data_IF_647243662152
#
_entry.id   IF_647243662152
#
_cell.length_a   1.000
_cell.length_b   1.000
_cell.length_c   1.000
_cell.angle_alpha   90.00
_cell.angle_beta   90.00
_cell.angle_gamma   90.00
#
_symmetry.space_group_name_H-M   'P 1'
#
loop_
_entity.id
_entity.type
_entity.pdbx_description
1 polymer ?
#
# COMPACT_ATOMS: atom_id res chain seq x y z
N UNK A 1 -19.34 -0.50 -9.64
CA UNK A 1 -19.29 -0.78 -10.63
C UNK A 1 -20.32 0.40 -11.88
N UNK A 2 -21.40 0.43 -11.46
CA UNK A 2 -22.36 1.01 -11.78
C UNK A 2 -22.11 2.71 -12.08
N UNK A 3 -21.20 3.41 -11.05
CA UNK A 3 -21.01 4.57 -11.21
C UNK A 3 -19.51 4.69 -11.83
N UNK A 4 -19.31 4.01 -12.60
CA UNK A 4 -17.94 3.51 -13.02
C UNK A 4 -16.43 4.13 -12.11
N UNK A 5 -16.95 4.01 -10.67
CA UNK A 5 -15.34 4.48 -9.55
C UNK A 5 -14.74 3.17 -9.48
N UNK A 6 -13.33 3.56 -9.48
CA UNK A 6 -12.42 2.71 -9.09
C UNK A 6 -12.45 2.75 -7.61
N UNK A 7 -12.39 1.58 -6.96
CA UNK A 7 -11.68 1.18 -5.41
C UNK A 7 -10.69 0.62 -5.49
N UNK A 8 -10.32 1.27 -3.94
CA UNK A 8 -8.85 0.53 -3.17
C UNK A 8 -9.76 0.21 -1.94
N UNK A 9 -8.95 -1.21 -1.57
CA UNK A 9 -9.09 -2.21 -0.20
C UNK A 9 -8.11 -2.09 0.38
N UNK A 10 -8.03 -1.42 1.96
CA UNK A 10 -7.11 -1.28 2.92
C UNK A 10 -7.15 -1.92 4.04
N UNK A 11 -6.88 -2.86 4.74
CA UNK A 11 -6.61 -3.52 5.77
C UNK A 11 -5.93 -2.58 6.45
N UNK A 12 -6.18 -2.12 7.82
CA UNK A 12 -5.77 -1.35 8.89
C UNK A 12 -4.84 -2.35 9.60
N UNK A 13 -3.49 -1.59 9.16
CA UNK A 13 -1.80 -1.98 9.29
C UNK A 13 -1.84 -1.31 10.89
N UNK A 14 -1.28 -2.35 11.59
CA UNK A 14 -0.51 -1.81 12.65
C UNK A 14 0.08 -0.82 13.17
N UNK A 15 -0.16 0.33 13.93
CA UNK A 15 0.71 1.34 13.65
C UNK A 15 2.75 1.53 14.05
N UNK A 16 3.11 1.78 13.07
CA UNK A 16 4.76 1.94 13.46
C UNK A 16 5.22 3.08 14.15
N UNK A 17 6.41 3.12 14.56
CA UNK A 17 6.72 4.49 14.82
C UNK A 17 6.29 4.87 16.09
N UNK A 18 5.62 4.48 17.17
CA UNK A 18 4.94 4.85 18.12
C UNK A 18 3.98 5.82 17.28
N UNK A 19 3.59 6.03 16.78
CA UNK A 19 2.17 6.86 15.99
C UNK A 19 1.09 7.18 16.75
N UNK A 20 0.69 8.74 17.44
CA UNK A 20 -0.48 8.77 18.01
C UNK A 20 -1.49 8.49 17.45
N UNK A 21 -2.12 8.74 16.47
CA UNK A 21 -3.20 8.59 15.68
C UNK A 21 -3.77 7.09 15.65
N UNK A 22 -2.83 6.15 16.02
CA UNK A 22 -3.18 4.78 16.17
C UNK A 22 -2.88 4.50 17.53
N UNK A 23 -3.07 5.16 18.79
CA UNK A 23 -2.74 5.11 20.13
C UNK A 23 -4.79 4.34 20.34
N UNK A 24 -4.63 3.52 20.96
CA UNK A 24 -6.07 3.00 21.20
C UNK A 24 -6.75 1.91 19.86
N UNK A 25 -5.63 0.81 19.88
CA UNK A 25 -5.94 -0.27 19.11
C UNK A 25 -6.60 -0.88 20.40
N UNK A 26 -6.94 -1.12 21.55
CA UNK A 26 -7.48 -2.03 22.48
C UNK A 26 -9.18 -1.48 22.04
N UNK A 27 -9.47 -0.17 21.74
CA UNK A 27 -10.49 0.36 21.69
C UNK A 27 -10.94 0.26 20.20
N UNK A 28 -10.58 0.36 19.29
CA UNK A 28 -10.35 0.52 18.13
C UNK A 28 -11.24 -0.94 17.20
N UNK A 29 -12.44 -1.05 16.85
CA UNK A 29 -13.42 -1.81 16.65
C UNK A 29 -12.78 -1.85 15.06
N UNK A 30 -12.26 -1.53 14.60
CA UNK A 30 -12.03 -1.48 13.15
C UNK A 30 -10.36 -2.92 13.21
N UNK A 31 -9.34 -3.00 14.04
CA UNK A 31 -8.68 -3.29 14.10
C UNK A 31 -9.19 -5.05 14.09
N UNK A 32 -8.44 -5.74 13.48
CA UNK A 32 -8.87 -7.23 13.09
C UNK A 32 -8.40 -8.00 14.32
N UNK A 33 -8.59 -8.94 14.60
CA UNK A 33 -8.51 -9.84 15.36
C UNK A 33 -8.36 -11.49 14.80
N UNK A 34 -7.55 -12.50 15.22
CA UNK A 34 -7.64 -13.90 14.67
C UNK A 34 -8.92 -14.48 14.65
N UNK A 35 -9.77 -13.76 15.44
CA UNK A 35 -10.78 -14.50 15.37
C UNK A 35 -12.07 -14.22 13.96
N UNK A 36 -11.57 -12.96 13.34
CA UNK A 36 -11.67 -12.65 12.27
C UNK A 36 -11.15 -12.96 10.65
N UNK A 37 -9.90 -13.25 10.96
CA UNK A 37 -9.44 -13.88 9.63
C UNK A 37 -9.77 -14.48 9.17
N UNK A 38 -10.66 -15.59 8.95
CA UNK A 38 -11.58 -16.50 8.15
C UNK A 38 -12.68 -15.32 7.63
N UNK A 39 -12.95 -14.98 7.97
CA UNK A 39 -14.35 -13.68 7.64
C UNK A 39 -13.96 -12.91 6.12
N UNK A 40 -11.92 -12.31 7.11
CA UNK A 40 -11.91 -11.22 5.72
C UNK A 40 -10.95 -12.29 4.78
N UNK A 41 -10.49 -13.50 5.09
CA UNK A 41 -9.84 -14.45 4.06
C UNK A 41 -11.17 -14.52 2.68
N UNK A 42 -12.40 -14.98 3.71
CA UNK A 42 -13.47 -15.49 2.61
C UNK A 42 -14.00 -13.90 1.54
N UNK A 43 -13.68 -12.76 2.39
CA UNK A 43 -14.37 -11.21 1.88
C UNK A 43 -12.57 -10.94 0.52
N UNK A 44 -11.62 -11.11 1.05
CA UNK A 44 -10.42 -11.08 0.00
C UNK A 44 -10.46 -11.74 -0.80
N UNK A 45 -11.06 -12.86 -1.11
CA UNK A 45 -11.45 -14.36 -1.97
C UNK A 45 -12.56 -13.81 -3.06
N UNK A 46 -13.62 -13.50 -2.42
CA UNK A 46 -14.68 -13.25 -3.54
C UNK A 46 -14.12 -11.38 -4.03
N UNK A 47 -13.18 -11.09 -3.63
CA UNK A 47 -13.23 -9.66 -4.12
C UNK A 47 -12.33 -9.74 -5.13
N UNK A 48 -11.52 -10.87 -4.90
CA UNK A 48 -10.83 -10.95 -6.36
C UNK A 48 -11.29 -11.83 -7.70
N UNK A 49 -12.28 -12.70 -7.04
CA UNK A 49 -12.77 -13.60 -7.90
C UNK A 49 -14.11 -12.88 -8.62
N UNK A 50 -14.93 -11.94 -8.02
CA UNK A 50 -15.38 -10.60 -8.59
C UNK A 50 -14.93 -9.53 -9.72
N UNK A 51 -13.69 -9.38 -8.87
CA UNK A 51 -12.55 -8.43 -9.78
C UNK A 51 -11.88 -8.89 -11.54
N UNK A 52 -12.56 -10.43 -11.25
CA UNK A 52 -11.84 -10.76 -12.65
C UNK A 52 -13.44 -11.50 -13.65
N UNK A 53 -14.31 -11.56 -12.84
CA UNK A 53 -15.48 -12.19 -13.45
C UNK A 53 -16.24 -11.35 -13.63
N UNK A 54 -16.54 -10.12 -12.93
CA UNK A 54 -17.45 -8.88 -13.09
C UNK A 54 -16.80 -8.05 -14.18
N UNK A 55 -15.91 -8.01 -14.15
CA UNK A 55 -14.73 -6.03 -14.53
C UNK A 55 -15.00 -4.92 -13.68
N UNK A 56 -14.79 -5.50 -12.34
CA UNK A 56 -14.95 -4.35 -11.17
C UNK A 56 -13.54 -3.19 -11.72
N UNK A 57 -13.55 -2.21 -11.52
CA UNK A 57 -12.64 -1.20 -11.62
C UNK A 57 -12.02 -1.28 -9.95
N UNK A 58 -11.16 -2.40 -9.67
CA UNK A 58 -10.73 -2.82 -8.67
C UNK A 58 -8.71 -2.46 -8.41
N UNK A 59 -8.46 -1.33 -7.59
CA UNK A 59 -6.92 -0.76 -7.63
C UNK A 59 -5.81 -2.35 -7.09
N UNK A 60 -6.73 -3.16 -6.61
CA UNK A 60 -5.74 -3.60 -6.04
C UNK A 60 -5.63 -4.88 -6.42
N UNK A 61 -4.68 -5.49 -6.83
CA UNK A 61 -4.31 -6.85 -7.72
C UNK A 61 -4.43 -8.03 -6.59
N UNK A 62 -4.86 -9.21 -7.47
CA UNK A 62 -5.07 -10.67 -6.78
C UNK A 62 -3.60 -11.34 -5.73
N UNK A 63 -2.28 -10.45 -6.19
CA UNK A 63 -1.33 -10.50 -5.50
C UNK A 63 -1.21 -9.63 -4.08
N UNK A 64 -1.89 -8.18 -4.00
CA UNK A 64 -1.80 -7.43 -3.12
C UNK A 64 -2.99 -8.26 -1.45
N UNK A 65 -4.34 -8.58 -2.75
CA UNK A 65 -5.22 -9.19 -1.71
C UNK A 65 -5.13 -10.82 -0.81
N UNK A 66 -3.79 -11.33 -1.87
CA UNK A 66 -3.44 -12.54 -0.94
C UNK A 66 -2.19 -12.37 -0.01
N UNK A 67 -0.97 -11.11 -0.10
CA UNK A 67 -0.53 -10.52 1.06
C UNK A 67 -1.38 -9.97 2.12
N UNK A 68 -2.35 -9.36 1.72
CA UNK A 68 -3.31 -8.65 2.84
C UNK A 68 -3.77 -10.22 4.04
N UNK A 69 -3.97 -11.11 3.33
CA UNK A 69 -4.01 -12.44 4.35
C UNK A 69 -2.85 -12.58 4.88
N UNK A 70 -1.73 -12.22 4.42
CA UNK A 70 -0.54 -12.61 4.60
C UNK A 70 -0.07 -12.00 6.28
N UNK A 71 0.07 -10.89 5.93
CA UNK A 71 -0.58 -9.21 6.75
C UNK A 71 -0.96 -9.43 7.63
N UNK A 72 -2.14 -9.61 7.74
CA UNK A 72 -3.19 -10.10 9.29
C UNK A 72 -2.52 -11.25 9.84
N UNK A 73 -1.36 -12.19 9.68
CA UNK A 73 -0.89 -12.97 10.17
C UNK A 73 0.69 -12.69 10.65
N UNK A 74 1.03 -11.68 9.98
CA UNK A 74 2.72 -11.12 10.74
C UNK A 74 3.98 -11.62 9.57
N UNK A 75 3.35 -11.92 8.56
CA UNK A 75 3.96 -12.71 7.51
C UNK A 75 4.04 -12.10 6.30
N UNK A 76 4.17 -10.49 6.12
CA UNK A 76 4.44 -10.31 5.07
C UNK A 76 5.98 -10.47 4.00
N UNK A 77 5.90 -10.63 2.64
CA UNK A 77 7.24 -10.96 2.50
C UNK A 77 7.68 -9.54 2.09
N UNK A 78 9.25 -9.53 2.51
CA UNK A 78 9.90 -8.07 2.47
C UNK A 78 9.92 -7.52 0.59
N UNK A 79 9.36 -6.18 0.88
CA UNK A 79 9.20 -6.01 -0.32
C UNK A 79 10.09 -4.00 -0.60
N UNK A 80 10.58 -4.02 -1.61
CA UNK A 80 11.28 -2.29 -1.67
C UNK A 80 10.30 -1.22 -1.39
N UNK A 81 10.24 -1.09 -0.41
CA UNK A 81 9.37 0.17 -0.08
C UNK A 81 9.69 1.24 -0.74
N UNK A 82 9.39 2.81 -1.13
CA UNK A 82 10.04 3.96 -2.45
C UNK A 82 9.48 5.16 -1.74
N UNK A 83 9.07 4.83 -0.62
CA UNK A 83 8.16 6.11 0.05
C UNK A 83 9.19 7.25 0.74
N UNK A 84 9.09 8.54 0.50
CA UNK A 84 10.27 9.76 -0.07
C UNK A 84 11.07 9.82 -0.82
N UNK A 85 10.50 8.98 -1.91
CA UNK A 85 11.06 8.64 -3.08
C UNK A 85 10.71 9.41 -4.00
N UNK A 86 9.17 8.51 -4.36
CA UNK A 86 7.80 8.73 -5.22
C UNK A 86 6.84 8.97 -4.81
N UNK A 87 6.60 9.07 -3.72
CA UNK A 87 5.55 9.77 -2.80
C UNK A 87 6.26 11.02 -1.51
N UNK A 88 5.54 11.57 -1.20
CA UNK A 88 5.70 12.61 0.13
C UNK A 88 4.06 13.03 0.22
N UNK A 89 4.02 12.71 1.53
CA UNK A 89 3.00 13.76 2.67
C UNK A 89 3.28 15.14 2.85
N UNK A 90 2.34 15.66 2.51
CA UNK A 90 2.73 17.34 2.85
C UNK A 90 1.59 17.78 4.35
N UNK A 91 2.08 17.82 5.93
CA UNK A 91 0.88 18.44 6.89
C UNK A 91 0.51 19.54 6.55
N UNK A 92 -0.48 19.27 7.08
CA UNK A 92 -1.45 20.73 7.12
C UNK A 92 -0.95 21.96 8.07
N UNK A 93 0.02 21.93 8.70
CA UNK A 93 1.38 22.74 8.90
C UNK A 93 2.69 23.25 8.23
N UNK A 94 2.66 22.13 6.98
CA UNK A 94 3.77 22.82 5.74
C UNK A 94 4.59 21.60 5.98
N UNK A 95 4.75 20.92 7.11
CA UNK A 95 6.13 19.57 7.19
C UNK A 95 5.57 18.62 6.46
N UNK A 96 6.71 18.14 6.13
CA UNK A 96 6.93 16.55 5.74
C UNK A 96 6.62 15.18 6.08
N UNK A 97 6.11 14.84 5.29
CA UNK A 97 6.20 12.91 5.65
C UNK A 97 6.71 12.29 4.45
N UNK A 98 7.56 10.91 5.14
CA UNK A 98 7.59 10.56 3.81
C UNK A 98 6.38 9.40 3.31
N UNK A 99 5.88 8.97 4.13
CA UNK A 99 4.47 7.89 3.81
C UNK A 99 3.45 8.34 5.07
N UNK A 100 2.07 7.98 4.50
CA UNK A 100 0.95 7.65 5.36
C UNK A 100 1.24 7.09 7.44
N UNK A 101 2.04 5.95 6.98
CA UNK A 101 2.50 4.97 8.01
C UNK A 101 3.30 5.46 9.32
N UNK A 102 4.50 6.74 8.35
CA UNK A 102 4.84 7.97 9.53
C UNK A 102 4.35 9.12 9.41
N UNK A 103 3.13 9.10 9.38
CA UNK A 103 2.75 10.90 8.87
C UNK A 103 2.77 11.41 10.73
N UNK A 104 2.64 10.95 11.82
CA UNK A 104 2.90 11.34 12.91
C UNK A 104 3.85 11.02 13.66
N UNK A 105 5.13 10.08 12.91
CA UNK A 105 6.39 9.78 13.76
C UNK A 105 6.86 11.54 14.10
N UNK A 106 8.26 11.72 14.73
CA UNK A 106 8.73 12.94 15.69
C UNK A 106 9.58 12.94 14.64
N UNK A 107 10.09 11.99 13.98
CA UNK A 107 11.48 13.11 12.89
C UNK A 107 11.12 14.19 12.24
N UNK A 108 11.70 14.51 11.99
CA UNK A 108 11.60 16.06 11.34
C UNK A 108 12.56 15.87 9.98
N UNK A 109 11.82 15.43 8.63
CA UNK A 109 11.42 15.60 7.33
C UNK A 109 11.95 17.07 6.71
N UNK A 110 11.26 18.32 7.36
CA UNK A 110 11.69 19.41 6.98
C UNK A 110 10.28 20.20 6.43
N UNK A 111 10.47 20.79 5.66
CA UNK A 111 8.86 21.33 4.97
C UNK A 111 9.17 21.09 3.55
N UNK A 112 8.82 21.98 2.74
CA UNK A 112 8.64 21.79 1.15
C UNK A 112 9.77 22.75 0.81
N UNK A 113 9.78 23.95 1.79
CA UNK A 113 11.18 24.92 1.15
C UNK A 113 12.34 24.28 1.47
N UNK A 114 12.21 23.90 2.87
CA UNK A 114 13.65 23.22 3.40
C UNK A 114 13.02 21.81 3.66
N UNK A 115 13.43 20.83 2.75
CA UNK A 115 13.72 19.58 2.96
C UNK A 115 14.93 18.59 3.41
N UNK A 116 14.43 18.24 4.18
CA UNK A 116 15.68 17.49 5.49
C UNK A 116 15.59 16.22 5.49
N UNK A 117 15.45 15.18 3.98
CA UNK A 117 15.26 14.10 3.30
C UNK A 117 16.95 13.40 3.46
N UNK A 118 16.93 13.07 4.65
CA UNK A 118 17.81 11.71 5.09
C UNK A 118 17.71 10.53 4.37
N UNK A 119 17.95 9.88 3.08
CA UNK A 119 17.49 9.19 2.21
C UNK A 119 18.36 7.40 3.05
N UNK A 120 19.53 7.78 3.77
CA UNK A 120 20.20 6.94 4.20
C UNK A 120 19.38 6.11 5.72
N UNK A 121 18.99 7.19 6.24
CA UNK A 121 18.05 6.89 7.69
C UNK A 121 16.72 6.54 6.87
N UNK A 122 16.56 7.07 5.81
CA UNK A 122 15.04 6.36 6.07
C UNK A 122 15.14 4.81 5.43
N UNK A 123 16.00 4.67 4.48
CA UNK A 123 16.33 3.23 4.17
C UNK A 123 16.61 2.38 4.98
N UNK A 124 17.18 2.44 6.16
CA UNK A 124 16.56 1.79 7.37
C UNK A 124 15.75 1.97 7.89
N UNK A 125 15.11 2.66 8.09
CA UNK A 125 13.44 2.81 8.76
C UNK A 125 12.90 1.73 8.07
N UNK A 126 12.97 2.24 6.53
CA UNK A 126 12.46 1.20 6.06
C UNK A 126 12.02 -0.44 5.49
N UNK A 127 13.70 -1.26 6.76
CA UNK A 127 13.81 -2.16 6.86
C UNK A 127 12.93 -2.99 7.72
N UNK A 128 12.37 -1.74 8.99
CA UNK A 128 11.58 -2.88 9.83
C UNK A 128 10.31 -2.29 9.33
N UNK A 129 9.84 -1.26 8.26
CA UNK A 129 8.19 -1.24 8.26
C UNK A 129 8.10 -2.35 6.95
N UNK A 130 9.10 -2.76 6.43
CA UNK A 130 8.80 -3.63 4.80
C UNK A 130 8.10 -4.88 5.51
N UNK A 131 8.65 -5.12 6.55
CA UNK A 131 7.77 -6.70 6.68
C UNK A 131 6.44 -6.99 7.43
N UNK A 132 5.94 -5.36 7.89
CA UNK A 132 4.40 -4.91 8.49
C UNK A 132 3.64 -4.22 7.64
N UNK A 133 4.16 -3.75 6.74
CA UNK A 133 2.96 -2.56 6.15
C UNK A 133 2.86 -3.16 4.36
N UNK A 134 1.48 -3.22 3.93
CA UNK A 134 1.23 -3.05 2.97
C UNK A 134 0.84 -1.70 2.07
N UNK A 135 0.76 -0.68 2.77
CA UNK A 135 0.21 0.54 2.38
C UNK A 135 0.60 0.82 0.40
N UNK A 136 -0.99 0.90 0.84
CA UNK A 136 -1.19 1.07 -1.18
C UNK A 136 -0.68 2.53 -1.65
N UNK A 137 -0.25 3.20 -1.30
CA UNK A 137 0.38 4.17 -1.59
C UNK A 137 2.02 4.28 -1.97
N UNK A 138 2.81 3.25 -1.43
CA UNK A 138 3.83 2.60 -1.50
C UNK A 138 3.66 1.35 -2.00
N UNK A 139 3.13 0.23 -1.68
CA UNK A 139 3.50 -0.78 -2.34
C UNK A 139 3.16 -1.30 -3.50
N UNK A 140 1.46 -0.54 -4.00
CA UNK A 140 1.41 -0.55 -5.58
C UNK A 140 2.14 -0.43 -6.42
N UNK A 141 2.89 1.07 -6.24
CA UNK A 141 3.99 1.61 -7.21
C UNK A 141 5.28 1.16 -6.81
N UNK A 142 5.59 0.57 -5.70
CA UNK A 142 6.63 -0.43 -5.61
C UNK A 142 7.23 -1.35 -7.39
N UNK A 143 5.69 -2.09 -7.77
CA UNK A 143 5.68 -2.71 -8.88
C UNK A 143 6.03 -2.07 -10.27
N UNK A 144 6.03 0.02 -10.20
CA UNK A 144 6.55 0.20 -11.57
C UNK A 144 7.75 0.43 -11.25
N UNK A 145 8.67 0.13 -10.35
CA UNK A 145 10.11 -0.12 -10.41
C UNK A 145 10.68 -1.26 -10.98
N UNK A 146 9.93 -2.51 -10.66
CA UNK A 146 10.30 -3.87 -11.53
C UNK A 146 10.09 -3.70 -12.48
N UNK A 147 11.18 -3.35 -13.30
CA UNK A 147 11.80 -3.33 -14.73
C UNK A 147 11.44 -4.51 -15.51
N UNK A 148 11.40 -6.05 -14.76
CA UNK A 148 11.20 -6.96 -15.83
C UNK A 148 9.42 -7.15 -15.80
N UNK A 149 8.61 -6.84 -14.71
CA UNK A 149 7.01 -6.40 -14.76
C UNK A 149 6.53 -5.31 -15.61
N UNK A 150 7.47 -4.45 -15.49
CA UNK A 150 7.06 -3.10 -16.52
C UNK A 150 7.16 -3.36 -18.07
N UNK A 151 8.34 -4.47 -18.32
CA UNK A 151 8.89 -4.88 -19.58
C UNK A 151 7.48 -6.06 -20.14
N UNK A 152 7.24 -6.64 -19.22
CA UNK A 152 5.79 -7.85 -19.72
C UNK A 152 4.83 -6.85 -19.44
N UNK A 153 4.36 -5.90 -18.98
CA UNK A 153 3.13 -5.14 -18.80
C UNK A 153 3.14 -4.13 -20.47
N UNK A 154 4.54 -3.26 -20.95
CA UNK A 154 4.70 -3.07 -22.11
C UNK A 154 4.26 -4.23 -23.01
N UNK A 155 5.07 -4.83 -23.51
CA UNK A 155 5.10 -6.03 -24.20
C UNK A 155 3.81 -6.72 -24.77
N UNK A 156 2.53 -6.98 -23.25
CA UNK A 156 1.34 -7.13 -23.59
C UNK A 156 0.46 -6.36 -23.61
N UNK A 157 0.61 -4.77 -23.47
CA UNK A 157 0.07 -3.50 -23.67
C UNK A 157 -0.07 -3.07 -25.34
N UNK A 158 1.27 -3.55 -26.12
CA UNK A 158 1.44 -3.58 -27.38
C UNK A 158 1.03 -4.24 -28.33
N UNK A 159 0.85 -6.04 -27.83
CA UNK A 159 0.13 -6.52 -28.56
C UNK A 159 -1.32 -6.61 -28.53
N UNK A 160 -1.80 -5.98 -27.21
CA UNK A 160 -3.35 -5.59 -27.41
C UNK A 160 -4.03 -4.49 -27.77
N UNK A 161 -3.14 -3.53 -27.68
CA UNK A 161 -3.17 -1.82 -28.38
C UNK A 161 -3.53 -1.22 -27.54
N UNK A 162 -2.98 -0.18 -27.06
CA UNK A 162 -3.49 0.54 -25.85
C UNK A 162 -4.55 0.98 -25.48
N UNK A 163 -5.50 -0.05 -25.23
CA UNK A 163 -6.67 0.16 -25.28
C UNK A 163 -6.74 0.17 -23.57
N UNK A 164 -7.54 1.23 -23.17
CA UNK A 164 -7.35 1.51 -21.79
C UNK A 164 -7.51 0.79 -20.67
N UNK A 165 -6.92 -0.09 -20.70
CA UNK A 165 -6.92 -1.55 -19.81
C UNK A 165 -6.90 -0.92 -18.42
N UNK A 166 -7.51 -1.76 -17.63
CA UNK A 166 -7.51 -0.97 -16.11
C UNK A 166 -6.32 -2.37 -15.00
N UNK A 167 -6.21 -3.09 -16.26
CA UNK A 167 -4.54 -4.22 -16.24
C UNK A 167 -3.56 -3.10 -15.76
N UNK A 168 -3.37 -3.07 -14.41
CA UNK A 168 -2.26 -2.92 -13.81
C UNK A 168 -0.82 -3.49 -14.12
N UNK A 169 0.07 -3.00 -13.70
CA UNK A 169 1.42 -3.46 -13.63
C UNK A 169 1.39 -4.82 -12.80
N UNK A 170 1.15 -5.87 -13.28
CA UNK A 170 0.99 -7.30 -12.39
C UNK A 170 2.60 -8.35 -12.67
#
# INVERSE_FOLDING_TARGET
HDAGIATDYHINETPMMSQDHFKHLDENVTYLTPDDWSKVDDLLDYLDATRHNEGYKMVNQSKHMQEMKQLMRGAVPPWKCRAGQNSLIIRTDGTLAPCFPMYSATHDWGTIENPKFDHAQLDEMKQECSTHCLSTCNYILAYCYDTKRVLKWAAKQAMHGFKGSTDTIQ
#
